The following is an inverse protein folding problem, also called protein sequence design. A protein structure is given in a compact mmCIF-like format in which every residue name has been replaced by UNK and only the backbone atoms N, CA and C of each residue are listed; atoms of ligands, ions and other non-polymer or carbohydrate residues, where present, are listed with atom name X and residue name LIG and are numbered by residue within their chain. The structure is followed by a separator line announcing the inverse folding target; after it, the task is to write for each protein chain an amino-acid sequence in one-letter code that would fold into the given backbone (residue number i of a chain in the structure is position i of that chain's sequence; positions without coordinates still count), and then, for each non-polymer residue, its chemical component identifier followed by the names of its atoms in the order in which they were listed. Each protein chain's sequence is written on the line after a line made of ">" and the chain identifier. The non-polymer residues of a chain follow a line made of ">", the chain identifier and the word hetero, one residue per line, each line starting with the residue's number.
data_IF_808645112752
#
_entry.id   IF_808645112752
#
_cell.length_a   1.000
_cell.length_b   1.000
_cell.length_c   1.000
_cell.angle_alpha   90.00
_cell.angle_beta   90.00
_cell.angle_gamma   90.00
#
_symmetry.space_group_name_H-M   'P 1'
#
loop_
_entity.id
_entity.type
_entity.pdbx_description
1 polymer ?
#
# COMPACT_ATOMS: atom_id res chain seq x y z
N UNK A 1 -15.86 21.73 4.51
CA UNK A 1 -16.86 21.54 5.95
C UNK A 1 -16.35 20.03 6.69
N UNK A 2 -15.22 20.53 8.26
CA UNK A 2 -14.80 19.14 8.86
C UNK A 2 -15.40 18.06 8.64
N UNK A 3 -14.13 17.27 8.51
CA UNK A 3 -14.78 15.72 8.29
C UNK A 3 -13.59 14.59 9.33
N UNK A 4 -13.84 13.63 9.68
CA UNK A 4 -13.36 12.99 10.73
C UNK A 4 -13.46 11.25 10.08
N UNK A 5 -14.47 11.11 9.95
CA UNK A 5 -14.66 9.65 10.08
C UNK A 5 -14.80 9.42 8.35
N UNK A 6 -15.13 10.52 7.65
CA UNK A 6 -15.32 10.33 5.92
C UNK A 6 -13.93 10.36 4.91
N UNK A 7 -14.31 9.72 4.16
CA UNK A 7 -12.82 9.36 3.58
C UNK A 7 -13.31 9.62 1.74
N UNK A 8 -12.87 10.06 1.42
CA UNK A 8 -13.36 10.20 -0.48
C UNK A 8 -12.63 9.55 -1.73
N UNK A 9 -11.75 8.03 -0.68
CA UNK A 9 -11.35 7.22 -1.76
C UNK A 9 -11.94 6.25 -1.46
N UNK A 10 -12.01 5.45 -2.96
CA UNK A 10 -12.67 4.59 -3.08
C UNK A 10 -12.75 2.83 -2.44
N UNK A 11 -13.87 2.57 -2.14
CA UNK A 11 -13.93 2.03 -1.11
C UNK A 11 -14.28 2.18 0.34
N UNK A 12 -14.82 3.06 0.45
CA UNK A 12 -14.53 3.78 2.07
C UNK A 12 -16.20 3.84 2.00
N UNK A 13 -17.23 3.43 2.68
CA UNK A 13 -18.59 3.87 2.92
C UNK A 13 -18.45 4.98 3.86
N UNK A 14 -19.74 5.78 4.22
CA UNK A 14 -19.32 6.83 5.00
C UNK A 14 -20.05 6.34 6.65
N UNK A 15 -19.74 6.53 7.65
CA UNK A 15 -20.93 5.99 8.34
C UNK A 15 -21.23 7.15 9.56
N UNK A 16 -21.08 8.29 9.17
CA UNK A 16 -21.45 9.67 9.87
C UNK A 16 -21.12 9.57 11.56
N UNK A 17 -20.21 8.62 12.44
CA UNK A 17 -20.13 8.11 13.69
C UNK A 17 -19.37 9.98 14.14
N UNK A 18 -18.56 10.39 13.95
CA UNK A 18 -17.64 11.79 14.24
C UNK A 18 -18.48 12.83 14.50
N UNK A 19 -19.78 13.28 13.54
CA UNK A 19 -20.31 13.81 13.90
C UNK A 19 -19.56 15.69 13.17
N UNK A 20 -18.44 15.51 13.09
CA UNK A 20 -17.64 16.71 12.62
C UNK A 20 -18.20 17.47 11.33
N UNK A 21 -19.09 16.67 10.51
CA UNK A 21 -19.31 17.30 9.36
C UNK A 21 -21.10 18.00 9.76
N UNK A 22 -21.18 18.13 10.45
CA UNK A 22 -22.76 18.74 10.47
C UNK A 22 -23.69 19.98 9.37
N UNK A 23 -24.43 20.18 9.21
CA UNK A 23 -25.10 21.21 8.12
C UNK A 23 -26.26 20.97 8.55
N UNK A 24 -27.15 22.41 8.05
CA UNK A 24 -28.33 23.16 8.46
C UNK A 24 -29.20 22.64 7.13
N UNK A 25 -29.86 21.94 7.28
CA UNK A 25 -30.73 21.67 5.89
C UNK A 25 -32.25 22.68 6.06
N UNK A 26 -32.50 23.50 5.01
CA UNK A 26 -33.54 24.08 4.93
C UNK A 26 -34.94 23.57 5.05
N UNK A 27 -35.66 23.14 5.99
CA UNK A 27 -37.10 23.10 6.80
C UNK A 27 -36.74 21.58 7.64
N UNK A 28 -35.88 21.38 7.59
CA UNK A 28 -35.43 20.12 8.19
C UNK A 28 -35.01 20.70 10.23
N UNK A 29 -35.88 19.87 10.84
CA UNK A 29 -35.72 20.66 12.46
C UNK A 29 -34.33 20.50 13.18
N UNK A 30 -33.76 19.48 12.78
CA UNK A 30 -32.50 18.76 13.26
C UNK A 30 -30.92 19.04 12.15
N UNK A 31 -29.93 19.39 12.13
CA UNK A 31 -28.93 19.37 11.65
C UNK A 31 -28.44 17.56 11.42
N UNK A 32 -27.71 17.88 10.21
CA UNK A 32 -27.86 16.54 9.36
C UNK A 32 -26.11 16.57 9.23
N UNK A 33 -25.56 15.08 9.20
CA UNK A 33 -24.14 14.84 8.87
C UNK A 33 -24.47 14.58 7.72
N UNK A 34 -23.51 15.80 7.03
CA UNK A 34 -23.44 15.83 5.37
C UNK A 34 -22.74 14.66 4.53
N UNK A 35 -21.77 13.98 4.99
CA UNK A 35 -21.01 12.46 4.73
C UNK A 35 -22.27 11.20 4.18
N UNK A 36 -23.39 11.41 5.11
CA UNK A 36 -24.57 10.72 5.12
C UNK A 36 -25.28 11.06 4.59
N UNK A 37 -25.60 11.90 3.98
CA UNK A 37 -26.85 12.94 3.59
C UNK A 37 -27.30 12.44 1.85
N UNK A 38 -27.50 12.35 1.13
CA UNK A 38 -28.15 11.93 -0.11
C UNK A 38 -28.82 13.26 -0.21
N UNK A 39 -28.16 14.07 -1.21
CA UNK A 39 -28.65 15.57 -1.74
C UNK A 39 -30.05 14.95 -2.57
N UNK A 40 -31.28 15.79 -2.26
CA UNK A 40 -32.80 15.73 -3.69
C UNK A 40 -32.17 17.13 -4.12
N UNK A 41 -33.51 16.71 -5.33
CA UNK A 41 -33.75 18.30 -5.88
C UNK A 41 -33.98 19.15 -4.93
N UNK A 42 -34.08 20.82 -5.08
CA UNK A 42 -33.89 22.35 -4.46
C UNK A 42 -33.95 21.76 -3.15
N UNK A 43 -33.20 21.16 -2.93
CA UNK A 43 -32.22 20.84 -1.51
C UNK A 43 -31.28 22.33 -0.93
N UNK A 44 -31.51 22.97 -0.09
CA UNK A 44 -30.90 24.12 -0.01
C UNK A 44 -30.42 23.74 2.23
N UNK A 45 -28.87 23.73 1.37
CA UNK A 45 -27.90 23.26 2.61
C UNK A 45 -27.13 24.87 2.73
N UNK A 46 -27.42 25.12 4.14
CA UNK A 46 -26.14 25.98 4.99
C UNK A 46 -25.17 25.55 5.51
N UNK A 47 -24.24 25.55 5.08
CA UNK A 47 -22.61 25.39 6.21
C UNK A 47 -21.96 26.38 6.82
N UNK A 48 -22.56 27.35 6.71
CA UNK A 48 -22.08 28.56 7.52
C UNK A 48 -23.14 28.90 8.22
N UNK A 49 -23.96 28.65 8.47
CA UNK A 49 -25.38 29.01 9.44
C UNK A 49 -24.48 28.93 10.95
N UNK A 50 -25.01 29.98 11.97
CA UNK A 50 -24.65 30.02 13.33
C UNK A 50 -25.02 28.46 13.93
N UNK A 51 -25.88 28.18 13.58
CA UNK A 51 -26.36 27.06 14.70
C UNK A 51 -25.21 25.39 13.73
N UNK A 52 -25.09 25.68 12.44
CA UNK A 52 -23.99 24.76 12.14
C UNK A 52 -22.93 24.84 12.67
N UNK A 53 -22.14 25.73 12.33
CA UNK A 53 -20.36 26.13 12.94
C UNK A 53 -20.77 26.10 14.65
N UNK A 54 -21.96 26.09 15.03
CA UNK A 54 -21.35 26.00 17.19
C UNK A 54 -21.78 24.50 17.26
N UNK A 55 -22.98 23.75 16.47
CA UNK A 55 -22.24 21.86 17.04
C UNK A 55 -20.83 21.91 16.35
N UNK A 56 -20.77 22.14 15.10
CA UNK A 56 -19.23 21.86 14.34
C UNK A 56 -18.37 21.94 15.84
N UNK A 57 -18.38 22.82 16.19
CA UNK A 57 -17.22 24.01 17.34
C UNK A 57 -17.35 22.60 18.55
N UNK A 58 -18.70 22.81 18.83
CA UNK A 58 -18.81 21.87 20.27
C UNK A 58 -18.23 19.97 19.73
N UNK A 59 -18.19 19.52 18.57
CA UNK A 59 -17.93 18.31 18.24
C UNK A 59 -16.44 18.30 18.89
N UNK A 60 -15.66 19.08 17.64
CA UNK A 60 -14.42 18.97 17.99
C UNK A 60 -14.01 19.66 19.26
N UNK A 61 -14.30 20.44 19.85
CA UNK A 61 -14.22 20.17 20.97
C UNK A 61 -14.64 18.81 22.38
N UNK A 62 -15.22 18.39 22.27
CA UNK A 62 -15.91 16.70 22.83
C UNK A 62 -14.48 16.15 22.09
N UNK A 63 -14.48 16.13 20.77
CA UNK A 63 -13.43 14.83 20.57
C UNK A 63 -11.86 15.73 20.80
N UNK A 64 -11.69 16.73 21.29
CA UNK A 64 -10.04 16.90 21.50
C UNK A 64 -10.18 16.92 23.50
N UNK A 65 -11.32 16.51 24.21
CA UNK A 65 -10.83 16.60 25.27
C UNK A 65 -10.36 15.48 25.79
N UNK A 66 -10.56 14.07 24.96
CA UNK A 66 -9.53 12.66 25.14
C UNK A 66 -8.70 12.79 24.52
N UNK A 67 -8.03 13.65 23.99
CA UNK A 67 -6.97 13.74 23.03
C UNK A 67 -5.81 13.85 23.68
N UNK A 68 -4.36 13.72 23.72
CA UNK A 68 -2.87 14.09 24.00
C UNK A 68 -3.61 15.41 23.24
N UNK A 69 -2.33 16.80 24.19
CA UNK A 69 -2.70 18.06 23.51
C UNK A 69 -1.58 17.65 22.55
N UNK A 70 -2.07 18.52 21.60
CA UNK A 70 -0.97 18.88 20.23
C UNK A 70 0.38 18.86 20.87
N UNK A 71 1.10 19.40 21.44
CA UNK A 71 2.64 19.21 21.85
C UNK A 71 2.68 17.74 22.57
N UNK A 72 2.06 17.06 22.41
CA UNK A 72 2.22 15.74 23.04
C UNK A 72 1.79 14.48 21.73
N UNK A 73 1.15 15.09 21.04
CA UNK A 73 0.62 13.91 20.07
C UNK A 73 1.11 13.18 19.41
N UNK A 74 1.16 11.92 18.74
CA UNK A 74 1.34 11.13 17.97
C UNK A 74 2.02 11.97 16.59
N UNK A 75 0.74 12.53 16.17
CA UNK A 75 0.74 13.51 14.84
C UNK A 75 0.35 14.85 15.20
N UNK A 76 1.49 15.86 15.54
CA UNK A 76 0.83 17.11 14.85
C UNK A 76 0.54 17.59 14.51
N UNK A 77 0.53 16.78 13.20
CA UNK A 77 -0.08 17.51 11.99
C UNK A 77 -1.45 16.73 11.72
N UNK A 78 -1.91 16.41 12.15
CA UNK A 78 -3.25 15.27 12.07
C UNK A 78 -4.66 16.10 11.53
N UNK A 79 -4.68 15.17 10.73
CA UNK A 79 -6.26 15.45 9.99
C UNK A 79 -7.24 16.29 11.23
N UNK A 80 -6.96 15.61 12.37
CA UNK A 80 -8.11 15.95 13.75
C UNK A 80 -8.23 17.94 14.03
N UNK A 81 -6.30 17.54 14.11
CA UNK A 81 -5.88 18.94 14.56
C UNK A 81 -5.82 20.16 13.66
N UNK A 82 -5.99 19.56 12.35
CA UNK A 82 -6.56 20.39 11.30
C UNK A 82 -7.75 20.96 11.18
N UNK A 83 -8.23 19.80 11.37
CA UNK A 83 -10.17 20.47 11.18
C UNK A 83 -10.33 20.86 12.86
N UNK A 84 -9.93 21.32 14.06
CA UNK A 84 -9.77 21.13 15.38
C UNK A 84 -9.59 23.52 14.76
N UNK A 85 -8.41 23.13 14.17
CA UNK A 85 -8.29 24.49 13.59
C UNK A 85 -9.27 25.06 13.00
N UNK A 86 -9.66 24.98 12.13
CA UNK A 86 -10.77 25.60 11.10
C UNK A 86 -12.00 25.68 11.47
N UNK A 87 -12.36 24.97 13.10
CA UNK A 87 -12.99 25.72 14.18
C UNK A 87 -13.16 26.32 14.98
N UNK A 88 -11.68 26.97 14.91
CA UNK A 88 -11.29 27.83 15.86
C UNK A 88 -11.21 26.80 17.35
N UNK A 89 -10.54 25.47 17.48
CA UNK A 89 -10.64 24.61 18.97
C UNK A 89 -9.25 24.13 18.77
N UNK A 90 -8.51 25.55 19.59
CA UNK A 90 -7.31 24.58 20.54
C UNK A 90 -7.45 23.72 21.66
N UNK A 91 -8.26 24.06 22.43
CA UNK A 91 -8.85 23.00 24.14
C UNK A 91 -9.74 23.14 24.01
N UNK A 92 -10.24 22.11 24.75
CA UNK A 92 -11.91 21.51 24.73
C UNK A 92 -11.92 22.70 26.47
N UNK A 93 -13.35 23.34 26.25
CA UNK A 93 -13.88 23.68 27.65
C UNK A 93 -14.76 22.77 28.52
N UNK A 94 -14.60 21.31 27.80
CA UNK A 94 -15.66 20.16 28.52
C UNK A 94 -14.17 19.80 29.76
N UNK A 95 -14.43 19.12 30.88
CA UNK A 95 -13.75 18.55 32.10
C UNK A 95 -13.06 17.27 30.60
N UNK A 96 -11.61 16.79 31.31
CA UNK A 96 -11.22 15.85 30.85
C UNK A 96 -12.22 14.60 31.26
N UNK A 97 -12.04 13.23 30.94
CA UNK A 97 -12.97 11.94 31.64
C UNK A 97 -11.37 11.44 32.32
N UNK A 98 -11.54 11.35 33.49
CA UNK A 98 -10.69 10.74 34.70
C UNK A 98 -10.71 9.35 33.85
N UNK A 99 -9.66 8.99 33.05
CA UNK A 99 -9.57 7.56 32.53
C UNK A 99 -8.75 6.94 34.15
N UNK A 100 -9.24 5.49 33.95
CA UNK A 100 -8.55 5.19 35.03
C UNK A 100 -7.42 4.14 34.59
N UNK A 101 -7.47 3.97 33.16
CA UNK A 101 -6.26 3.10 32.85
C UNK A 101 -6.09 4.04 30.99
N UNK A 102 -4.78 5.04 30.95
CA UNK A 102 -4.40 5.14 29.52
C UNK A 102 -3.93 4.00 28.57
N UNK A 103 -4.70 3.80 27.64
CA UNK A 103 -3.97 3.02 26.73
C UNK A 103 -2.39 2.46 26.68
N UNK A 104 -1.84 1.25 26.63
CA UNK A 104 -0.82 1.17 26.85
C UNK A 104 -0.50 1.44 24.76
N UNK A 105 0.94 2.04 24.52
CA UNK A 105 1.07 1.73 23.31
C UNK A 105 1.37 0.23 22.81
N UNK A 106 1.09 0.17 21.94
CA UNK A 106 1.68 -1.02 21.00
C UNK A 106 2.67 -0.78 20.00
N UNK A 107 3.82 -1.14 20.41
CA UNK A 107 5.12 -1.21 19.55
C UNK A 107 5.62 -2.32 19.06
N UNK A 108 4.76 -3.24 19.31
CA UNK A 108 5.60 -4.61 18.90
C UNK A 108 5.33 -4.84 17.05
N UNK A 109 4.77 -3.93 16.29
CA UNK A 109 4.63 -4.33 14.88
C UNK A 109 5.97 -3.37 14.43
N UNK A 110 6.69 -3.95 13.92
CA UNK A 110 7.78 -3.69 13.52
C UNK A 110 7.94 -2.43 12.41
N UNK A 111 6.71 -2.44 11.72
CA UNK A 111 6.45 -1.45 10.62
C UNK A 111 5.37 -0.44 10.81
N UNK A 112 4.42 -0.44 12.32
CA UNK A 112 3.87 0.01 11.90
C UNK A 112 3.44 0.11 14.00
N UNK A 113 3.15 1.39 14.36
CA UNK A 113 2.60 1.78 15.79
C UNK A 113 1.37 2.33 16.45
N UNK A 114 0.75 1.40 17.47
CA UNK A 114 -0.47 1.70 17.76
C UNK A 114 -0.45 2.39 18.88
N UNK A 115 -1.30 3.93 19.06
CA UNK A 115 -1.24 4.69 20.27
C UNK A 115 -2.90 4.45 20.39
N UNK A 116 -3.57 4.13 21.06
CA UNK A 116 -5.10 4.57 21.24
C UNK A 116 -5.48 5.16 22.07
N UNK A 117 -4.54 6.13 22.92
CA UNK A 117 -4.69 7.51 23.59
C UNK A 117 -5.31 8.09 22.76
N UNK A 118 -4.66 8.87 20.87
CA UNK A 118 -5.06 9.49 20.31
C UNK A 118 -6.23 8.93 19.21
N UNK A 119 -6.75 7.55 20.08
CA UNK A 119 -8.58 7.16 18.92
C UNK A 119 -9.53 8.12 19.66
N UNK A 120 -10.18 8.15 18.32
CA UNK A 120 -11.60 9.07 18.08
C UNK A 120 -12.75 7.74 17.84
N UNK A 121 -12.45 6.37 17.90
CA UNK A 121 -13.63 5.87 17.07
C UNK A 121 -13.78 5.51 16.28
N UNK A 122 -13.23 6.53 14.99
CA UNK A 122 -14.27 6.67 13.69
C UNK A 122 -14.36 5.96 13.04
N UNK A 123 -13.83 4.25 12.81
CA UNK A 123 -13.88 3.40 12.15
C UNK A 123 -13.02 3.38 11.04
N UNK A 124 -12.34 4.67 10.52
CA UNK A 124 -11.92 4.17 9.10
C UNK A 124 -10.45 3.09 8.97
N UNK A 125 -9.93 2.80 10.46
CA UNK A 125 -9.04 1.87 10.50
C UNK A 125 -9.62 0.85 10.17
N UNK A 126 -10.83 0.00 10.93
CA UNK A 126 -11.67 -1.14 10.19
C UNK A 126 -12.19 -0.58 9.33
N UNK A 127 -12.75 -0.30 8.60
CA UNK A 127 -12.94 -0.07 6.81
C UNK A 127 -11.67 -0.03 6.39
N UNK A 128 -10.98 0.30 6.47
CA UNK A 128 -9.77 0.09 5.73
C UNK A 128 -9.50 -1.55 5.75
N UNK A 129 -9.40 -2.29 6.51
CA UNK A 129 -9.29 -3.67 6.61
C UNK A 129 -10.20 -4.85 6.60
N UNK A 130 -11.56 -4.24 6.47
CA UNK A 130 -12.69 -4.91 6.48
C UNK A 130 -13.30 -5.08 4.85
N UNK A 131 -12.98 -3.78 4.52
CA UNK A 131 -13.76 -3.22 3.20
C UNK A 131 -12.74 -3.41 2.02
N UNK A 132 -11.85 -2.11 2.62
CA UNK A 132 -10.86 -1.87 1.32
C UNK A 132 -10.23 -2.60 0.97
N UNK A 133 -9.45 -3.77 1.64
CA UNK A 133 -8.11 -4.68 1.98
C UNK A 133 -8.70 -5.94 2.14
N UNK A 134 -9.94 -6.28 2.87
CA UNK A 134 -10.47 -7.35 2.75
C UNK A 134 -9.58 -8.15 3.58
N UNK A 135 -8.88 -8.27 4.85
CA UNK A 135 -8.20 -8.83 5.77
C UNK A 135 -8.90 -9.46 6.96
N UNK A 136 -9.82 -8.13 7.38
CA UNK A 136 -10.88 -8.65 8.65
C UNK A 136 -9.93 -9.14 10.12
N UNK A 137 -8.65 -8.07 10.05
CA UNK A 137 -7.79 -8.36 11.55
C UNK A 137 -8.48 -7.42 12.11
N UNK A 138 -8.73 -6.07 11.32
CA UNK A 138 -9.31 -5.09 12.95
C UNK A 138 -10.75 -4.68 12.99
N UNK A 139 -11.42 -4.80 14.47
CA UNK A 139 -12.70 -4.70 14.86
C UNK A 139 -12.76 -3.75 15.78
N UNK A 140 -13.86 -3.48 16.28
CA UNK A 140 -14.36 -2.22 17.37
C UNK A 140 -14.66 -3.68 18.44
N UNK A 141 -14.08 -3.13 19.75
CA UNK A 141 -15.01 -4.11 21.07
C UNK A 141 -15.11 -3.15 21.72
N UNK A 142 -16.08 -3.44 22.60
CA UNK A 142 -16.66 -2.38 23.98
C UNK A 142 -17.81 -1.56 23.75
N UNK A 143 -18.18 -0.84 24.13
CA UNK A 143 -19.40 0.21 23.34
C UNK A 143 -19.17 1.88 24.28
N UNK A 144 -19.52 2.63 24.18
CA UNK A 144 -19.53 3.69 24.69
C UNK A 144 -18.06 4.70 24.91
N UNK A 145 -17.69 5.17 25.92
CA UNK A 145 -16.50 5.08 26.00
C UNK A 145 -15.28 4.24 26.32
N UNK A 146 -15.77 2.75 26.60
CA UNK A 146 -15.19 1.99 26.82
C UNK A 146 -14.69 0.81 25.84
N UNK A 147 -15.22 1.75 23.99
CA UNK A 147 -15.03 1.32 23.12
C UNK A 147 -13.48 1.55 22.72
N UNK A 148 -12.91 0.15 21.87
CA UNK A 148 -11.72 0.52 21.45
C UNK A 148 -11.44 -0.36 19.93
N UNK A 149 -10.33 0.04 19.56
CA UNK A 149 -10.21 -0.65 18.30
C UNK A 149 -9.32 -1.63 18.93
N UNK A 150 -9.78 -3.40 18.19
CA UNK A 150 -8.79 -4.44 18.54
C UNK A 150 -8.18 -5.07 17.31
N UNK A 151 -7.42 -5.92 17.38
CA UNK A 151 -6.76 -6.73 16.36
C UNK A 151 -7.25 -8.38 16.48
N UNK A 152 -7.90 -8.60 15.15
CA UNK A 152 -8.17 -10.40 16.05
C UNK A 152 -9.13 -10.33 17.08
N UNK A 153 -8.42 -11.16 18.13
CA UNK A 153 -8.94 -11.74 19.65
C UNK A 153 -8.69 -10.66 20.94
N UNK A 154 -8.08 -8.73 20.45
CA UNK A 154 -7.42 -8.48 21.10
C UNK A 154 -5.98 -8.62 21.42
N UNK A 155 -5.21 -8.92 20.05
CA UNK A 155 -4.00 -9.48 20.49
C UNK A 155 -2.93 -7.91 20.17
N UNK A 156 -1.57 -8.12 20.16
CA UNK A 156 -0.85 -6.73 20.00
C UNK A 156 -0.78 -6.82 18.39
N UNK A 157 -0.24 -6.10 18.10
CA UNK A 157 -0.55 -6.01 16.39
C UNK A 157 0.42 -6.38 15.57
N UNK A 158 1.44 -6.94 16.15
CA UNK A 158 2.37 -7.69 15.78
C UNK A 158 2.58 -8.87 16.06
N UNK A 159 1.71 -9.17 16.75
CA UNK A 159 1.48 -10.84 17.31
C UNK A 159 0.17 -11.35 16.04
N UNK A 160 -0.66 -10.61 15.65
CA UNK A 160 -2.01 -10.55 15.19
C UNK A 160 -1.63 -11.08 13.85
N UNK A 161 -3.03 -11.46 12.87
CA UNK A 161 -2.85 -11.79 11.17
C UNK A 161 -2.79 -11.13 10.27
N UNK A 162 -2.49 -10.11 11.12
CA UNK A 162 -2.01 -8.95 10.34
C UNK A 162 -0.48 -8.69 8.86
N UNK A 163 -1.50 -8.50 8.09
CA UNK A 163 -0.61 -8.35 6.57
C UNK A 163 0.46 -7.35 6.28
N UNK A 164 0.13 -6.44 7.37
CA UNK A 164 1.16 -5.10 7.12
C UNK A 164 0.58 -4.50 5.52
N UNK A 165 -0.14 -4.12 5.60
CA UNK A 165 -0.45 -3.36 4.19
C UNK A 165 -0.39 -1.61 4.51
N UNK A 166 -0.64 -1.54 5.80
CA UNK A 166 -0.88 -0.10 6.12
C UNK A 166 -1.80 0.29 5.63
N UNK A 167 -2.72 0.20 5.29
CA UNK A 167 -3.80 1.00 4.61
C UNK A 167 -5.01 1.68 6.08
N UNK A 168 -4.47 1.26 7.41
CA UNK A 168 -5.42 1.80 8.76
C UNK A 168 -4.51 3.01 8.84
N UNK A 169 -2.99 3.09 9.12
CA UNK A 169 -2.20 4.17 8.81
C UNK A 169 -2.78 5.33 7.88
N UNK A 170 -2.49 5.08 6.74
CA UNK A 170 -3.47 6.08 5.47
C UNK A 170 -4.48 6.40 6.23
N UNK A 171 -5.48 5.64 6.60
CA UNK A 171 -6.74 6.31 6.70
C UNK A 171 -6.88 6.66 8.02
N UNK A 172 -5.89 7.02 8.92
CA UNK A 172 -5.82 7.31 9.95
C UNK A 172 -5.54 8.85 10.48
N UNK A 173 -6.77 9.79 11.14
CA UNK A 173 -7.43 10.82 10.99
C UNK A 173 -6.53 11.80 12.16
N UNK A 174 -5.98 10.90 13.25
CA UNK A 174 -5.18 11.23 14.50
C UNK A 174 -4.21 11.07 14.82
N UNK A 175 -3.02 10.19 14.35
CA UNK A 175 -2.04 9.57 14.54
C UNK A 175 -2.31 7.99 15.60
N UNK A 176 -3.30 7.94 16.24
CA UNK A 176 -3.66 6.90 16.44
C UNK A 176 -2.79 5.81 15.97
N UNK A 177 -2.64 5.48 15.09
CA UNK A 177 -2.05 4.63 13.70
C UNK A 177 -1.17 4.96 13.12
N UNK A 178 0.56 5.27 13.20
CA UNK A 178 1.71 5.59 12.23
C UNK A 178 2.07 4.58 11.74
N UNK A 179 3.01 5.05 10.76
CA UNK A 179 4.53 4.82 10.66
C UNK A 179 5.09 4.58 11.71
N UNK A 180 5.54 3.07 11.95
CA UNK A 180 6.89 3.48 12.90
C UNK A 180 8.24 4.08 12.62
N UNK A 181 8.67 4.34 11.20
CA UNK A 181 9.56 5.28 11.38
C UNK A 181 9.39 6.46 11.48
N UNK A 182 8.29 6.82 11.53
CA UNK A 182 7.68 8.34 12.41
C UNK A 182 7.97 8.70 13.45
N UNK A 183 7.95 7.74 14.61
CA UNK A 183 7.65 7.78 15.70
C UNK A 183 8.78 7.56 16.25
N UNK A 184 9.24 8.14 17.33
CA UNK A 184 10.85 8.42 17.84
C UNK A 184 10.94 7.35 19.16
N UNK A 185 12.00 7.22 20.03
CA UNK A 185 12.16 6.63 21.43
C UNK A 185 11.19 7.21 22.21
N UNK A 186 10.86 8.10 22.14
CA UNK A 186 10.02 9.01 23.44
C UNK A 186 8.59 8.17 23.06
N UNK A 187 8.13 7.76 22.02
CA UNK A 187 7.27 7.57 21.23
C UNK A 187 6.15 8.55 21.19
N UNK A 188 6.42 9.77 20.95
CA UNK A 188 6.21 11.35 20.55
C UNK A 188 6.35 11.07 18.88
N UNK A 189 5.13 10.97 17.91
CA UNK A 189 5.59 11.45 16.67
C UNK A 189 5.87 12.75 16.62
N UNK A 190 6.97 12.71 15.56
CA UNK A 190 7.48 13.65 14.52
C UNK A 190 6.22 14.10 13.90
N UNK A 191 5.80 15.36 13.86
CA UNK A 191 4.62 15.82 12.35
C UNK A 191 4.61 14.96 11.42
N UNK A 192 3.53 14.68 10.93
CA UNK A 192 3.95 14.01 9.25
C UNK A 192 4.09 15.11 8.50
N UNK A 193 5.27 16.12 8.52
CA UNK A 193 5.48 16.73 7.58
C UNK A 193 6.63 16.36 6.92
N UNK A 194 6.57 16.62 5.60
CA UNK A 194 7.71 16.28 4.34
C UNK A 194 7.98 17.51 3.63
N UNK A 195 9.36 17.62 2.99
CA UNK A 195 9.97 18.70 2.27
C UNK A 195 9.32 18.21 0.75
N UNK A 196 8.98 17.34 0.34
CA UNK A 196 8.41 17.18 -0.71
C UNK A 196 7.86 16.01 -1.25
N UNK A 197 6.90 15.89 -2.32
CA UNK A 197 6.45 14.53 -2.49
C UNK A 197 6.99 14.43 -3.84
N UNK A 198 7.05 13.10 -3.90
CA UNK A 198 7.16 12.64 -5.15
C UNK A 198 6.40 11.53 -5.70
N UNK A 199 5.61 11.67 -6.58
CA UNK A 199 4.78 10.84 -7.16
C UNK A 199 5.74 9.61 -8.12
N UNK A 200 5.55 8.22 -7.68
CA UNK A 200 6.10 7.04 -8.79
C UNK A 200 5.42 5.92 -8.67
N UNK A 201 6.24 4.81 -9.54
CA UNK A 201 5.74 3.53 -9.35
C UNK A 201 6.02 2.52 -8.26
N UNK A 202 5.57 1.90 -7.61
CA UNK A 202 6.21 1.01 -7.11
C UNK A 202 6.98 -0.20 -7.76
N UNK A 203 8.17 -0.57 -7.48
CA UNK A 203 9.23 -1.51 -8.21
C UNK A 203 9.23 -2.87 -7.82
N UNK A 204 7.85 -3.42 -6.67
CA UNK A 204 8.53 -4.56 -6.38
C UNK A 204 7.30 -5.56 -7.34
N UNK A 205 6.22 -5.49 -7.95
CA UNK A 205 5.70 -6.53 -8.77
C UNK A 205 5.07 -5.64 -9.97
N UNK A 206 4.36 -6.60 -10.71
CA UNK A 206 3.67 -6.20 -11.92
C UNK A 206 1.94 -5.47 -11.94
N UNK A 207 1.66 -5.19 -10.59
CA UNK A 207 0.30 -4.67 -10.20
C UNK A 207 0.43 -3.18 -11.24
N UNK A 208 1.93 -2.49 -10.57
CA UNK A 208 2.32 -1.44 -10.82
C UNK A 208 1.14 -0.31 -10.12
N UNK A 209 1.46 -0.65 -9.03
CA UNK A 209 0.87 0.40 -8.08
C UNK A 209 1.45 1.65 -7.90
N UNK A 210 0.53 2.80 -8.03
CA UNK A 210 1.00 4.00 -8.07
C UNK A 210 1.34 4.52 -6.75
N UNK A 211 2.32 5.20 -6.35
CA UNK A 211 3.14 5.82 -4.90
C UNK A 211 3.12 6.95 -4.84
N UNK A 212 3.14 7.37 -3.43
CA UNK A 212 3.31 9.05 -3.72
C UNK A 212 4.60 8.50 -2.01
N UNK A 213 6.16 8.76 -2.69
CA UNK A 213 7.26 9.52 -1.50
C UNK A 213 7.36 10.20 -0.76
N UNK A 214 7.14 10.52 0.63
CA UNK A 214 7.29 11.49 1.61
C UNK A 214 8.79 11.59 1.55
N UNK A 215 9.44 12.79 1.31
CA UNK A 215 10.40 13.09 1.35
C UNK A 215 11.35 14.16 2.32
N UNK A 216 11.81 13.98 3.27
CA UNK A 216 12.16 15.17 4.48
C UNK A 216 13.49 14.40 4.61
N UNK A 217 14.52 15.79 4.89
CA UNK A 217 16.05 15.46 4.69
C UNK A 217 16.79 14.86 3.98
N UNK A 218 15.80 14.83 2.11
CA UNK A 218 16.78 14.14 1.47
C UNK A 218 16.30 12.68 1.47
N UNK A 219 15.89 12.18 2.46
CA UNK A 219 15.04 10.58 2.85
C UNK A 219 13.86 10.33 2.86
N UNK A 220 13.56 9.07 2.44
CA UNK A 220 12.13 8.87 2.24
C UNK A 220 11.44 8.65 3.42
N UNK A 221 10.65 9.10 4.50
CA UNK A 221 10.43 8.68 5.48
C UNK A 221 9.05 8.11 5.43
N UNK A 222 8.34 7.74 4.31
CA UNK A 222 6.86 7.21 4.48
C UNK A 222 7.00 7.29 2.98
N UNK A 223 5.38 6.45 2.28
CA UNK A 223 4.87 5.88 1.19
C UNK A 223 3.75 5.27 1.73
N UNK A 224 3.00 6.69 0.65
CA UNK A 224 1.20 6.67 0.65
C UNK A 224 0.83 5.88 -0.79
N UNK A 225 -0.25 5.45 -0.68
CA UNK A 225 -0.61 4.57 -2.02
C UNK A 225 -1.32 6.08 -2.88
N UNK A 226 -1.55 6.24 -4.20
CA UNK A 226 -2.41 7.35 -4.66
C UNK A 226 -3.19 6.38 -5.57
N UNK A 227 -4.25 7.79 -5.97
CA UNK A 227 -4.95 7.04 -7.19
C UNK A 227 -4.32 6.62 -8.16
N UNK A 228 -4.26 5.01 -8.67
CA UNK A 228 -4.13 4.85 -9.92
C UNK A 228 -5.28 3.89 -10.31
N UNK A 229 -4.88 3.62 -11.89
CA UNK A 229 -6.13 2.34 -11.97
C UNK A 229 -5.66 0.64 -11.71
N UNK A 230 -4.23 0.80 -10.80
CA UNK A 230 -4.38 -0.78 -10.36
C UNK A 230 -4.78 -0.61 -9.38
N UNK A 231 -4.54 0.49 -8.36
CA UNK A 231 -4.64 0.21 -7.32
C UNK A 231 -5.42 1.14 -6.31
N UNK A 232 -5.69 2.18 -6.76
CA UNK A 232 -7.21 2.85 -6.27
C UNK A 232 -6.63 3.30 -4.55
N UNK A 233 -5.32 3.56 -4.62
CA UNK A 233 -5.01 4.36 -3.41
C UNK A 233 -4.58 3.18 -2.52
N UNK A 234 -4.62 2.23 -2.90
CA UNK A 234 -4.08 0.96 -2.17
C UNK A 234 -2.85 0.86 -2.36
N UNK A 235 -2.20 -0.40 -1.16
CA UNK A 235 -0.56 -0.60 -1.45
C UNK A 235 -0.80 -2.32 -0.49
N UNK A 236 0.43 -2.78 -0.68
CA UNK A 236 0.55 -3.59 0.08
C UNK A 236 1.82 -3.47 1.02
N UNK A 237 2.43 -4.68 2.31
CA UNK A 237 3.22 -4.04 2.88
C UNK A 237 4.43 -4.16 1.86
N UNK A 238 5.10 -4.16 0.78
CA UNK A 238 6.01 -3.80 0.14
C UNK A 238 6.24 -2.60 -0.46
N UNK A 239 5.13 -2.40 -0.73
CA UNK A 239 4.98 -0.97 -1.34
C UNK A 239 4.99 0.18 -0.66
N UNK A 240 4.37 -0.34 0.90
CA UNK A 240 4.40 0.67 1.97
C UNK A 240 5.51 1.15 2.62
N UNK A 241 6.54 -0.18 2.88
CA UNK A 241 6.92 -0.33 3.83
C UNK A 241 8.70 -0.51 3.24
N UNK A 242 8.36 -1.14 2.34
CA UNK A 242 9.88 -1.75 1.45
C UNK A 242 10.63 -0.81 0.91
N UNK A 243 11.09 0.63 1.26
CA UNK A 243 11.51 1.32 0.91
C UNK A 243 12.99 1.84 1.67
N UNK A 244 13.17 1.42 1.99
CA UNK A 244 14.51 1.22 3.20
C UNK A 244 15.64 1.11 2.32
N UNK A 245 15.90 -0.15 1.60
CA UNK A 245 16.53 -0.28 0.75
C UNK A 245 17.23 1.08 -0.44
N UNK A 246 17.01 1.90 -0.37
CA UNK A 246 17.39 3.36 -0.79
C UNK A 246 18.17 3.89 -0.07
N UNK A 247 18.23 3.74 0.86
CA UNK A 247 19.12 4.52 2.11
C UNK A 247 19.82 3.74 2.83
N UNK A 248 20.01 2.41 2.54
CA UNK A 248 20.64 1.46 3.29
C UNK A 248 22.05 1.55 3.39
N UNK A 249 22.67 1.28 4.37
CA UNK A 249 24.31 1.55 4.36
C UNK A 249 25.23 0.58 3.22
N UNK A 250 24.44 -0.91 3.21
CA UNK A 250 25.29 -1.24 2.11
C UNK A 250 24.73 -0.81 0.76
N UNK A 251 24.09 -0.29 0.61
CA UNK A 251 23.87 0.44 -0.97
C UNK A 251 25.26 1.17 -1.96
N UNK A 252 25.71 0.65 -2.64
CA UNK A 252 26.60 0.70 -3.37
C UNK A 252 26.63 2.37 -3.86
N UNK A 253 27.05 3.35 -3.64
CA UNK A 253 26.76 4.81 -4.01
C UNK A 253 28.04 5.27 -5.17
N UNK A 254 28.74 4.37 -5.42
CA UNK A 254 29.94 4.27 -6.33
C UNK A 254 30.14 3.38 -7.35
N UNK A 255 30.48 3.35 -8.05
CA UNK A 255 30.83 1.99 -9.36
C UNK A 255 32.46 1.58 -8.98
N UNK A 256 32.31 0.17 -8.45
CA UNK A 256 33.49 -0.54 -8.15
C UNK A 256 34.04 -1.35 -9.21
N UNK A 257 35.42 -1.47 -9.66
CA UNK A 257 36.02 -1.82 -10.01
C UNK A 257 37.01 -2.89 -9.43
N UNK A 258 37.59 -4.31 -10.02
CA UNK A 258 37.76 -5.34 -9.02
C UNK A 258 39.79 -5.34 -9.23
N UNK A 259 40.05 -5.42 -8.20
CA UNK A 259 41.69 -4.72 -8.13
C UNK A 259 42.44 -5.95 -8.91
N UNK A 260 43.60 -5.05 -9.65
CA UNK A 260 44.08 -6.16 -10.10
C UNK A 260 44.76 -7.78 -9.66
N UNK A 261 44.70 -8.71 -10.14
CA UNK A 261 44.91 -10.02 -9.63
C UNK A 261 44.23 -10.47 -8.89
N UNK A 262 42.49 -9.72 -8.18
CA UNK A 262 41.44 -10.62 -7.10
C UNK A 262 41.47 -11.42 -7.62
N UNK A 263 41.09 -12.47 -7.17
CA UNK A 263 40.63 -13.99 -7.63
C UNK A 263 39.21 -13.49 -7.64
N UNK A 264 38.40 -13.90 -8.90
CA UNK A 264 36.96 -14.29 -9.05
C UNK A 264 36.57 -15.57 -8.51
N UNK A 265 35.70 -15.16 -7.79
CA UNK A 265 34.77 -15.82 -6.89
C UNK A 265 33.82 -15.67 -5.87
N UNK A 266 33.72 -17.03 -4.91
CA UNK A 266 32.29 -16.90 -4.21
C UNK A 266 33.00 -16.62 -2.92
N UNK A 267 34.31 -16.03 -2.88
CA UNK A 267 35.37 -16.12 -1.27
C UNK A 267 35.07 -14.55 -1.26
N UNK A 268 34.09 -13.36 -1.83
CA UNK A 268 34.33 -12.26 -1.84
C UNK A 268 33.41 -11.54 -0.33
N UNK A 269 34.00 -11.08 0.69
CA UNK A 269 33.33 -10.84 1.46
C UNK A 269 32.58 -9.72 1.84
N UNK A 270 31.18 -10.14 1.45
CA UNK A 270 30.06 -8.81 1.60
C UNK A 270 30.25 -8.31 2.32
N UNK A 271 30.32 -8.08 3.66
CA UNK A 271 30.93 -7.20 4.64
C UNK A 271 32.54 -5.95 4.62
N UNK A 272 32.89 -6.15 3.68
CA UNK A 272 33.75 -5.60 3.39
C UNK A 272 34.06 -5.50 1.56
N UNK A 273 33.78 -5.09 0.26
CA UNK A 273 33.83 -5.25 -0.36
C UNK A 273 35.03 -4.69 -1.13
N UNK A 274 35.63 -3.87 -0.38
CA UNK A 274 37.20 -3.25 -0.80
C UNK A 274 38.17 -4.06 -0.40
N UNK A 275 38.44 -5.05 -0.01
CA UNK A 275 39.18 -6.13 -0.49
C UNK A 275 39.71 -7.17 -1.72
N UNK A 276 38.33 -7.04 -2.49
CA UNK A 276 38.50 -7.15 -4.07
C UNK A 276 38.20 -6.10 -4.83
N UNK A 277 37.33 -4.59 -4.46
CA UNK A 277 37.51 -4.13 -5.27
C UNK A 277 37.95 -2.62 -5.15
N UNK A 278 37.75 -1.65 -6.04
CA UNK A 278 38.01 -0.37 -5.52
C UNK A 278 37.36 0.86 -5.69
N UNK A 279 37.26 1.76 -5.64
CA UNK A 279 35.97 3.02 -5.78
C UNK A 279 36.70 3.47 -7.49
N UNK A 280 35.46 3.92 -7.98
CA UNK A 280 35.85 4.95 -9.62
C UNK A 280 34.95 5.42 -9.69
N UNK A 281 35.36 6.92 -10.24
CA UNK A 281 34.51 7.52 -11.30
C UNK A 281 33.49 6.42 -12.19
N UNK A 282 33.00 7.49 -12.32
CA UNK A 282 31.62 6.88 -14.18
C UNK A 282 31.86 6.66 -14.86
N UNK A 283 33.25 8.01 -15.64
CA UNK A 283 33.86 7.75 -17.01
C UNK A 283 35.21 6.14 -16.68
N UNK A 284 35.79 6.48 -15.48
CA UNK A 284 37.03 5.45 -15.48
C UNK A 284 35.71 3.94 -15.81
N UNK A 285 34.92 3.54 -14.81
CA UNK A 285 34.44 2.05 -14.88
C UNK A 285 33.31 2.27 -16.33
N UNK A 286 33.11 3.11 -16.88
CA UNK A 286 32.12 3.03 -18.33
C UNK A 286 33.26 2.93 -19.13
N UNK A 287 34.59 3.35 -19.00
CA UNK A 287 35.89 3.39 -20.22
C UNK A 287 36.15 1.78 -19.74
N UNK A 288 36.55 1.24 -18.53
CA UNK A 288 37.05 -0.20 -18.40
C UNK A 288 36.10 -1.14 -18.83
N UNK A 289 34.87 -0.35 -19.04
CA UNK A 289 33.93 -1.98 -19.62
C UNK A 289 33.49 -2.14 -20.86
N UNK A 290 33.69 -0.45 -21.32
CA UNK A 290 33.62 -0.30 -22.82
C UNK A 290 34.98 -1.60 -23.60
N UNK A 291 35.75 -0.78 -22.62
CA UNK A 291 37.19 -1.14 -23.34
C UNK A 291 37.54 -3.10 -23.12
N UNK A 292 36.89 -3.31 -22.30
CA UNK A 292 36.77 -5.04 -21.89
C UNK A 292 35.76 -5.70 -22.76
N UNK A 293 34.71 -4.91 -23.35
CA UNK A 293 33.58 -5.38 -24.32
C UNK A 293 33.68 -4.66 -26.00
N UNK A 294 34.72 -4.54 -26.14
CA UNK A 294 34.95 -4.12 -27.39
C UNK A 294 35.67 -4.90 -28.29
N UNK A 295 35.27 -5.26 -29.72
CA UNK A 295 35.96 -6.38 -30.48
C UNK A 295 35.26 -8.02 -29.97
N UNK A 296 34.49 -7.99 -29.18
CA UNK A 296 34.08 -9.04 -28.42
C UNK A 296 32.82 -9.83 -30.10
N UNK A 297 32.08 -8.98 -30.40
CA UNK A 297 31.16 -9.27 -31.13
C UNK A 297 30.37 -10.39 -30.55
N UNK A 298 30.23 -11.63 -30.83
CA UNK A 298 29.24 -12.57 -30.88
C UNK A 298 29.16 -13.51 -29.36
N UNK A 299 30.74 -13.18 -28.49
CA UNK A 299 30.96 -13.43 -27.44
C UNK A 299 30.54 -13.07 -26.38
N UNK A 300 29.59 -11.83 -26.74
CA UNK A 300 28.89 -11.15 -25.66
C UNK A 300 27.43 -11.67 -25.94
N UNK A 301 26.62 -11.86 -24.53
CA UNK A 301 25.31 -11.85 -24.21
C UNK A 301 24.59 -11.15 -23.30
N UNK A 302 23.53 -10.52 -23.89
CA UNK A 302 22.50 -10.18 -22.67
C UNK A 302 21.37 -10.61 -22.17
N UNK A 303 21.53 -10.15 -20.63
CA UNK A 303 20.14 -10.75 -20.22
C UNK A 303 19.04 -9.82 -19.23
N UNK A 304 18.24 -9.65 -19.77
CA UNK A 304 17.54 -8.62 -19.44
C UNK A 304 16.48 -8.76 -17.87
N UNK A 305 15.88 -7.93 -17.51
CA UNK A 305 14.59 -8.32 -16.80
C UNK A 305 13.39 -7.97 -16.66
N UNK A 306 12.81 -8.80 -15.66
CA UNK A 306 11.48 -7.79 -15.81
C UNK A 306 11.62 -6.43 -14.44
N UNK A 307 12.25 -6.19 -13.87
CA UNK A 307 12.52 -5.28 -12.78
C UNK A 307 13.40 -3.91 -13.40
N UNK A 308 12.42 -3.33 -14.88
CA UNK A 308 13.14 -2.13 -15.36
C UNK A 308 12.08 -1.93 -16.14
N UNK A 309 12.33 -0.30 -16.56
CA UNK A 309 11.07 0.25 -17.65
C UNK A 309 11.18 -0.43 -18.92
N UNK A 310 10.26 -0.11 -19.52
CA UNK A 310 9.63 -0.06 -21.00
C UNK A 310 11.04 0.40 -21.63
N UNK A 311 12.24 1.76 -21.55
CA UNK A 311 12.75 2.29 -22.20
C UNK A 311 14.18 1.63 -21.88
N UNK A 312 14.32 1.27 -20.61
CA UNK A 312 15.85 0.08 -20.08
C UNK A 312 16.00 -0.61 -21.00
N UNK A 313 14.48 -1.72 -21.28
CA UNK A 313 14.47 -2.79 -21.90
C UNK A 313 14.06 -2.36 -23.15
N UNK A 314 13.85 -1.23 -23.59
CA UNK A 314 14.30 -0.76 -25.66
C UNK A 314 16.09 -0.78 -25.21
N UNK A 315 16.41 0.15 -24.60
CA UNK A 315 18.05 0.39 -25.02
C UNK A 315 18.75 -0.87 -24.80
N UNK A 316 18.82 -1.77 -23.58
CA UNK A 316 19.10 -2.96 -23.81
C UNK A 316 19.06 -3.57 -24.55
N UNK A 317 18.57 -3.93 -25.13
CA UNK A 317 18.10 -4.70 -26.65
C UNK A 317 18.92 -3.86 -27.85
N UNK A 318 18.45 -2.74 -27.73
CA UNK A 318 19.37 -1.91 -28.80
C UNK A 318 21.00 -1.85 -28.15
N UNK A 319 21.35 -1.42 -27.55
CA UNK A 319 22.79 -2.01 -26.81
C UNK A 319 23.03 -3.20 -27.69
N UNK A 320 23.13 -4.16 -26.96
CA UNK A 320 22.83 -5.75 -27.80
C UNK A 320 23.03 -5.72 -29.24
N UNK A 321 22.25 -5.10 -29.72
CA UNK A 321 21.94 -5.60 -31.65
C UNK A 321 22.65 -4.50 -31.79
N UNK A 322 23.02 -3.56 -31.65
CA UNK A 322 23.61 -2.49 -32.38
C UNK A 322 25.44 -2.47 -32.00
N UNK A 323 25.41 -2.55 -31.26
CA UNK A 323 26.89 -2.46 -30.46
C UNK A 323 27.38 -3.79 -30.67
N UNK A 324 26.69 -5.02 -31.02
CA UNK A 324 27.61 -6.17 -31.24
C UNK A 324 27.39 -6.89 -32.32
N UNK A 325 26.28 -6.24 -33.28
CA UNK A 325 25.59 -6.79 -34.19
C UNK A 325 25.22 -7.74 -34.62
N UNK A 326 24.54 -8.86 -33.63
CA UNK A 326 23.65 -9.60 -33.20
C UNK A 326 22.50 -9.83 -32.41
N UNK A 327 21.87 -10.60 -31.99
CA UNK A 327 20.65 -10.78 -31.40
C UNK A 327 20.58 -11.62 -29.94
N UNK A 328 21.96 -12.08 -29.78
CA UNK A 328 22.02 -12.86 -28.24
C UNK A 328 21.61 -11.85 -27.10
N UNK A 329 20.65 -12.12 -27.59
CA UNK A 329 19.76 -10.96 -25.99
C UNK A 329 18.32 -12.18 -25.83
N UNK A 330 18.12 -12.11 -24.20
CA UNK A 330 17.08 -12.73 -23.58
C UNK A 330 16.44 -11.91 -22.52
N UNK A 331 15.33 -12.27 -21.82
CA UNK A 331 14.81 -11.71 -20.80
C UNK A 331 14.63 -13.20 -19.95
N UNK A 332 14.23 -12.94 -18.73
CA UNK A 332 13.57 -13.64 -17.64
C UNK A 332 12.28 -14.18 -17.91
N UNK A 333 11.54 -13.16 -18.54
CA UNK A 333 10.22 -13.82 -18.87
C UNK A 333 10.02 -15.21 -19.84
N UNK A 334 11.47 -15.64 -20.81
CA UNK A 334 11.74 -16.91 -21.31
C UNK A 334 11.53 -18.09 -20.42
N UNK A 335 11.97 -18.06 -19.09
CA UNK A 335 11.47 -19.18 -18.36
C UNK A 335 10.00 -18.94 -17.15
N UNK A 336 9.97 -17.48 -17.23
CA UNK A 336 8.57 -17.36 -16.54
C UNK A 336 7.36 -17.32 -17.07
N UNK A 337 7.56 -16.86 -18.14
CA UNK A 337 5.87 -17.12 -19.00
C UNK A 337 6.10 -16.61 -20.85
N UNK A 338 7.24 -17.50 -20.99
CA UNK A 338 7.12 -17.38 -22.74
C UNK A 338 5.97 -18.24 -23.23
N UNK A 339 5.42 -19.44 -22.40
CA UNK A 339 4.34 -20.02 -22.86
C UNK A 339 2.77 -19.48 -22.55
N UNK A 340 2.95 -18.53 -22.02
CA UNK A 340 2.05 -17.32 -21.80
C UNK A 340 1.34 -16.36 -22.81
N UNK A 341 2.73 -15.88 -22.95
CA UNK A 341 2.92 -15.05 -24.34
C UNK A 341 2.55 -15.20 -25.71
N UNK A 342 3.62 -16.94 -25.92
CA UNK A 342 2.94 -17.57 -27.21
C UNK A 342 1.60 -17.64 -27.49
N UNK A 343 0.73 -18.27 -26.58
CA UNK A 343 -0.26 -18.22 -26.09
C UNK A 343 -1.74 -17.09 -26.24
N UNK A 344 -0.94 -16.17 -25.61
CA UNK A 344 -1.56 -14.73 -26.01
C UNK A 344 -1.51 -14.56 -27.32
N UNK A 345 -0.38 -14.34 -28.11
CA UNK A 345 -0.13 -13.84 -29.41
C UNK A 345 -0.96 -15.24 -30.23
N UNK A 346 -1.13 -16.17 -30.29
CA UNK A 346 -1.57 -17.08 -30.79
C UNK A 346 -3.35 -16.76 -31.11
N UNK A 347 -3.88 -16.36 -29.92
CA UNK A 347 -5.23 -16.90 -29.78
C UNK A 347 -5.77 -15.30 -29.93
N UNK A 348 -5.02 -14.07 -29.18
CA UNK A 348 -5.81 -13.03 -29.01
C UNK A 348 -4.88 -11.95 -30.06
N UNK A 349 -3.42 -12.38 -30.51
CA UNK A 349 -2.97 -11.18 -31.45
C UNK A 349 -2.10 -10.97 -30.92
N UNK A 350 -1.76 -10.41 -29.05
CA UNK A 350 -1.59 -9.42 -28.80
C UNK A 350 -0.62 -10.76 -27.49
N UNK A 351 0.70 -10.00 -27.23
CA UNK A 351 1.42 -10.27 -25.97
C UNK A 351 0.94 -10.06 -24.77
N UNK A 352 0.10 -9.11 -24.94
CA UNK A 352 0.02 -8.10 -23.73
C UNK A 352 -1.42 -8.96 -23.60
N UNK A 353 -1.82 -8.68 -21.82
CA UNK A 353 -3.32 -9.36 -21.51
C UNK A 353 -4.48 -8.46 -21.72
N UNK A 354 -5.47 -8.64 -22.24
CA UNK A 354 -7.01 -7.80 -22.69
C UNK A 354 -7.87 -7.35 -21.89
N UNK A 355 -7.60 -7.41 -19.65
CA UNK A 355 -8.26 -6.78 -19.14
C UNK A 355 -7.47 -6.36 -18.02
N UNK A 356 -8.08 -5.28 -17.19
CA UNK A 356 -7.61 -4.77 -16.28
C UNK A 356 -7.85 -5.65 -15.16
N UNK A 357 -7.10 -5.71 -13.77
CA UNK A 357 -7.66 -6.13 -12.48
C UNK A 357 -8.75 -5.74 -11.84
N UNK A 358 -9.31 -4.32 -12.10
CA UNK A 358 -10.50 -3.42 -11.69
C UNK A 358 -12.19 -4.14 -12.15
N UNK A 359 -11.61 -4.95 -14.16
CA UNK A 359 -12.62 -5.60 -14.86
C UNK A 359 -13.62 -7.02 -14.18
N UNK A 360 -12.79 -7.11 -13.26
CA UNK A 360 -13.44 -8.46 -12.45
C UNK A 360 -14.65 -7.54 -11.50
N UNK A 361 -14.90 -6.53 -11.27
CA UNK A 361 -15.87 -6.05 -10.79
C UNK A 361 -17.25 -6.63 -11.79
N UNK A 362 -16.86 -6.69 -12.71
CA UNK A 362 -17.99 -6.59 -13.86
C UNK A 362 -18.72 -8.23 -14.62
N UNK A 363 -17.83 -9.02 -13.36
CA UNK A 363 -17.94 -10.62 -14.04
C UNK A 363 -18.89 -11.39 -12.71
N UNK A 364 -19.33 -12.19 -13.34
CA UNK A 364 -20.30 -13.68 -12.47
C UNK A 364 -19.23 -14.30 -12.22
N UNK A 365 -18.39 -14.79 -12.84
CA UNK A 365 -16.88 -16.02 -12.41
C UNK A 365 -15.81 -15.65 -12.92
N UNK A 366 -14.91 -15.72 -11.61
CA UNK A 366 -13.06 -15.76 -11.76
C UNK A 366 -12.57 -16.69 -11.63
N UNK A 367 -12.00 -17.45 -12.78
CA UNK A 367 -10.93 -17.97 -12.27
C UNK A 367 -9.07 -17.75 -12.41
N UNK A 368 -8.80 -18.22 -11.14
CA UNK A 368 -7.63 -18.05 -11.05
C UNK A 368 -6.33 -19.49 -10.63
N UNK A 369 -5.85 -19.48 -11.69
CA UNK A 369 -5.41 -20.93 -12.06
C UNK A 369 -3.59 -20.62 -11.99
N UNK A 370 -3.20 -21.95 -11.01
CA UNK A 370 -1.48 -21.64 -11.04
C UNK A 370 -0.75 -20.31 -10.57
N UNK A 371 -1.39 -19.68 -9.75
CA UNK A 371 -1.58 -18.44 -9.29
C UNK A 371 -1.55 -17.41 -8.23
N UNK A 372 -0.66 -17.30 -6.94
CA UNK A 372 -1.09 -16.98 -5.87
C UNK A 372 -1.11 -15.39 -5.60
N UNK A 373 -2.00 -15.12 -6.25
CA UNK A 373 -1.71 -13.26 -6.15
C UNK A 373 -1.86 -12.92 -4.49
N UNK A 374 -2.53 -13.50 -3.20
CA UNK A 374 -2.51 -12.77 -1.89
C UNK A 374 -0.73 -12.70 -1.50
N UNK A 375 -0.18 -13.52 -2.47
CA UNK A 375 1.61 -13.31 -1.99
C UNK A 375 2.32 -12.37 -3.10
N UNK A 376 2.13 -12.96 -4.30
CA UNK A 376 2.72 -12.21 -5.38
C UNK A 376 2.45 -10.76 -5.75
N UNK A 377 0.81 -10.65 -5.52
CA UNK A 377 0.16 -9.25 -6.08
C UNK A 377 -1.12 -8.91 -4.66
N UNK A 378 -0.82 -8.17 -3.94
CA UNK A 378 -1.66 -8.52 -2.77
C UNK A 378 -2.93 -7.25 -3.03
N UNK A 379 -2.33 -6.53 -3.75
CA UNK A 379 -3.21 -5.68 -4.32
C UNK A 379 -4.25 -5.83 -4.94
N UNK A 380 -3.59 -6.66 -6.29
CA UNK A 380 -4.28 -7.42 -6.99
C UNK A 380 -5.81 -8.51 -6.18
N UNK A 381 -5.01 -9.01 -5.32
CA UNK A 381 -5.64 -10.09 -4.57
C UNK A 381 -7.32 -9.09 -3.88
N UNK A 382 -6.90 -8.14 -3.58
CA UNK A 382 -7.87 -7.32 -3.40
C UNK A 382 -9.34 -7.08 -4.06
N UNK A 383 -9.06 -7.22 -5.03
CA UNK A 383 -10.30 -7.41 -6.09
C UNK A 383 -10.57 -8.40 -6.30
N UNK A 384 -10.06 -9.72 -6.52
CA UNK A 384 -10.77 -11.05 -6.23
C UNK A 384 -11.50 -11.23 -4.84
N UNK A 385 -10.84 -10.98 -3.82
CA UNK A 385 -11.40 -10.74 -1.86
C UNK A 385 -12.91 -10.18 -2.39
N UNK A 386 -12.97 -8.51 -3.06
CA UNK A 386 -13.95 -7.77 -2.97
C UNK A 386 -15.07 -8.28 -3.65
N UNK A 387 -14.69 -8.90 -5.12
CA UNK A 387 -15.76 -9.83 -5.82
C UNK A 387 -16.41 -10.88 -5.41
N UNK A 388 -15.74 -11.69 -4.54
CA UNK A 388 -15.89 -12.68 -3.52
C UNK A 388 -17.01 -12.28 -2.23
N UNK A 389 -16.70 -11.49 -1.68
CA UNK A 389 -17.42 -10.54 -1.15
C UNK A 389 -18.82 -10.18 -1.55
N UNK A 390 -19.30 -9.51 -2.83
CA UNK A 390 -20.12 -9.24 -3.28
C UNK A 390 -21.06 -10.42 -4.17
N UNK A 391 -20.63 -11.69 -3.49
CA UNK A 391 -21.27 -12.73 -4.33
C UNK A 391 -20.62 -13.94 -5.85
N UNK A 392 -19.89 -12.90 -6.32
CA UNK A 392 -18.99 -13.31 -7.33
C UNK A 392 -18.55 -14.72 -7.25
N UNK A 393 -18.56 -15.62 -7.81
CA UNK A 393 -18.08 -17.15 -8.31
C UNK A 393 -16.80 -17.06 -8.60
N UNK A 394 -16.02 -17.03 -7.33
CA UNK A 394 -14.27 -17.36 -7.13
C UNK A 394 -13.81 -18.80 -7.03
N UNK A 395 -13.48 -19.42 -8.43
CA UNK A 395 -12.57 -20.25 -8.36
C UNK A 395 -11.34 -20.79 -9.00
N UNK A 396 -10.97 -21.34 -7.49
CA UNK A 396 -9.03 -21.19 -7.33
C UNK A 396 -8.71 -22.68 -7.63
N UNK A 397 -7.88 -22.85 -8.77
CA UNK A 397 -7.15 -24.14 -8.98
C UNK A 397 -5.34 -23.89 -9.26
N UNK A 398 -5.51 -25.01 -7.76
CA UNK A 398 -3.56 -25.16 -7.47
C UNK A 398 -3.27 -26.12 -6.89
N UNK A 399 -2.01 -26.64 -7.11
CA UNK A 399 -1.65 -27.69 -6.76
C UNK A 399 -1.56 -27.38 -5.26
N UNK A 400 -1.48 -26.43 -4.95
CA UNK A 400 -1.41 -25.84 -2.94
C UNK A 400 -2.51 -25.26 -2.84
N UNK A 401 -2.79 -25.66 -1.42
CA UNK A 401 -4.07 -25.18 -0.72
C UNK A 401 -2.87 -23.12 -0.52
N UNK A 402 -3.79 -22.29 -0.44
CA UNK A 402 -3.53 -21.07 -0.87
C UNK A 402 -4.13 -19.81 -0.03
N UNK A 403 -4.07 -18.97 0.81
CA UNK A 403 -4.68 -17.81 1.28
C UNK A 403 -6.12 -17.69 0.29
N UNK A 404 -6.00 -17.47 -0.45
CA UNK A 404 -7.38 -16.90 -1.40
C UNK A 404 -8.34 -18.37 -1.23
N UNK A 405 -8.35 -19.38 -0.65
CA UNK A 405 -9.26 -20.42 -0.87
C UNK A 405 -10.14 -20.12 0.50
N UNK A 406 -9.90 -19.04 1.09
CA UNK A 406 -10.91 -18.86 1.99
C UNK A 406 -12.23 -17.99 1.54
N UNK A 407 -11.79 -17.25 0.67
CA UNK A 407 -12.39 -16.62 -0.37
C UNK A 407 -13.33 -17.21 -1.70
N UNK A 408 -12.71 -18.61 -1.80
CA UNK A 408 -13.36 -19.47 -3.23
C UNK A 408 -14.61 -19.75 -2.75
N UNK A 409 -14.94 -20.04 -4.23
CA UNK A 409 -16.43 -20.32 -4.05
C UNK A 409 -16.30 -22.35 -4.46
N UNK A 410 -15.01 -22.32 -4.84
CA UNK A 410 -14.86 -23.64 -5.51
C UNK A 410 -12.45 -23.57 -5.01
N UNK A 411 -12.37 -24.55 -4.55
CA UNK A 411 -11.05 -24.88 -4.65
C UNK A 411 -10.66 -26.26 -5.51
N UNK A 412 -10.06 -26.24 -6.45
CA UNK A 412 -10.00 -27.40 -6.96
C UNK A 412 -8.05 -27.32 -7.21
N UNK A 413 -8.12 -28.50 -6.61
CA UNK A 413 -6.43 -28.86 -5.99
C UNK A 413 -5.74 -30.08 -6.92
N UNK A 414 -5.19 -29.67 -7.82
CA UNK A 414 -4.53 -30.45 -8.82
C UNK A 414 -3.41 -31.37 -8.45
N UNK A 415 -2.54 -32.41 -8.84
CA UNK A 415 -1.27 -32.98 -9.15
C UNK A 415 -0.55 -31.30 -9.94
N UNK A 416 0.33 -31.44 -9.63
CA UNK A 416 1.78 -30.80 -10.70
C UNK A 416 1.71 -31.34 -11.82
N UNK A 417 1.45 -30.73 -12.97
CA UNK A 417 1.51 -31.22 -14.53
C UNK A 417 -0.11 -31.54 -14.96
N UNK A 418 -1.22 -31.81 -14.09
CA UNK A 418 -2.05 -31.80 -14.59
C UNK A 418 -3.30 -31.47 -14.80
N UNK A 419 -2.94 -29.67 -14.95
CA UNK A 419 -3.28 -28.40 -15.63
C UNK A 419 -4.26 -28.55 -16.82
N UNK A 420 -3.80 -28.93 -17.91
CA UNK A 420 -4.35 -29.38 -19.22
C UNK A 420 -5.37 -30.43 -19.02
N UNK A 421 -5.07 -31.84 -18.09
CA UNK A 421 -6.74 -32.62 -18.31
C UNK A 421 -7.48 -32.06 -17.05
N UNK A 422 -7.39 -30.98 -16.34
CA UNK A 422 -8.29 -31.08 -15.54
C UNK A 422 -8.93 -29.81 -16.28
N UNK A 423 -8.77 -28.98 -17.11
CA UNK A 423 -9.35 -28.03 -18.17
C UNK A 423 -10.06 -28.73 -19.25
N UNK A 424 -9.11 -29.65 -19.69
CA UNK A 424 -9.96 -30.59 -20.73
C UNK A 424 -11.49 -31.60 -20.46
N UNK A 425 -11.48 -31.61 -18.84
CA UNK A 425 -12.41 -32.57 -18.13
C UNK A 425 -13.54 -31.34 -17.79
N UNK A 426 -13.15 -29.93 -17.25
CA UNK A 426 -14.36 -29.10 -17.50
C UNK A 426 -14.73 -28.55 -18.72
N UNK A 427 -14.05 -28.46 -19.89
CA UNK A 427 -14.80 -28.23 -21.38
C UNK A 427 -15.11 -29.60 -21.63
N UNK A 428 -15.39 -31.15 -21.52
CA UNK A 428 -16.04 -31.87 -21.91
C UNK A 428 -17.44 -32.17 -20.88
N UNK A 429 -17.81 -31.39 -19.54
CA UNK A 429 -19.35 -31.57 -18.83
C UNK A 429 -20.09 -30.07 -19.59
#
# INVERSE_FOLDING_TARGET
>A
IPHLCHSGKKGYRSDGNCRACMVEIDGERTLAASCIRTPTPDMVVKTESHRAKSARKMVMELLVTDQPSNEKAHDKSSHLWDMANLEDVSESRFPELEIERIPLLDDSHVAMNVNLDACIQCNLCVRACREVQVNDVIGLAGRGHDAKIVFDMDDPMGESSCVACGECVQACPTGALMPASNVDASQIGDSMDFDREVKSVCPFCGVGCQISLKIKDDKVKWVDGIDGPANENRLCVKGRFGFDYIDHDHRLTKPLIRRDGAPKGLNVNPEDPSSHFREASWEEALTFAANGLRGRGREVAGFGSAKCTNEEAYLFQKFIRQGFGHNNVDHCTRLCHASSVAALMENVGSAAVTATFNEIENSDVAIVIGANPTENHPVAATYFKQFSKRGGKLIVMDPRGQALKRHSSHMLQFRPGADVSMLNAIMHV
#
